data_IF_556788115103
#
_entry.id   IF_556788115103
#
_cell.length_a   1.000
_cell.length_b   1.000
_cell.length_c   1.000
_cell.angle_alpha   90.00
_cell.angle_beta   90.00
_cell.angle_gamma   90.00
#
_symmetry.space_group_name_H-M   'P 1'
#
loop_
_entity.id
_entity.type
_entity.pdbx_description
1 polymer ?
#
# COMPACT_ATOMS: atom_id res chain seq x y z
N UNK A 1 7.27 -6.19 -22.77
CA UNK A 1 7.42 -7.30 -21.97
C UNK A 1 7.28 -6.67 -20.77
N UNK A 2 6.28 -6.79 -20.19
CA UNK A 2 5.54 -5.87 -18.90
C UNK A 2 5.55 -7.45 -17.92
N UNK A 3 6.88 -7.06 -17.21
CA UNK A 3 7.40 -7.81 -16.13
C UNK A 3 6.44 -7.29 -14.83
N UNK A 4 5.55 -8.67 -15.00
CA UNK A 4 4.40 -8.05 -14.11
C UNK A 4 5.36 -8.88 -12.27
N UNK A 5 5.61 -8.79 -11.51
CA UNK A 5 6.15 -9.28 -9.73
C UNK A 5 5.05 -9.67 -9.16
N UNK A 6 4.05 -9.29 -9.42
CA UNK A 6 2.82 -9.52 -8.58
C UNK A 6 1.64 -8.91 -9.59
N UNK A 7 0.91 -9.44 -10.60
CA UNK A 7 -0.17 -9.40 -11.25
C UNK A 7 -0.40 -7.90 -11.33
N UNK A 8 -0.17 -6.67 -11.12
CA UNK A 8 -0.08 -5.58 -11.41
C UNK A 8 0.26 -4.76 -12.50
N UNK A 9 -0.06 -4.17 -13.07
CA UNK A 9 0.66 -3.03 -14.08
C UNK A 9 1.57 -2.25 -13.75
N UNK A 10 2.70 -2.02 -14.54
CA UNK A 10 3.65 -1.55 -14.24
C UNK A 10 3.57 0.04 -14.18
N UNK A 11 2.64 0.97 -13.86
CA UNK A 11 1.78 1.95 -13.92
C UNK A 11 1.29 1.84 -12.15
N UNK A 12 0.92 0.28 -12.00
CA UNK A 12 -0.06 0.31 -10.76
C UNK A 12 1.26 0.01 -9.44
N UNK A 13 2.21 -1.04 -10.06
CA UNK A 13 3.54 -1.05 -9.58
C UNK A 13 4.17 -0.31 -8.61
N UNK A 14 4.73 1.44 -9.85
CA UNK A 14 5.08 2.39 -9.58
C UNK A 14 4.16 3.14 -8.84
N UNK A 15 3.14 3.24 -8.99
CA UNK A 15 1.86 4.26 -8.19
C UNK A 15 2.09 3.61 -6.16
N UNK A 16 1.89 2.03 -6.20
CA UNK A 16 2.22 1.13 -5.17
C UNK A 16 3.46 1.74 -4.28
N UNK A 17 4.20 1.47 -5.11
CA UNK A 17 6.14 2.08 -4.24
C UNK A 17 5.97 3.76 -3.65
N UNK A 18 5.34 4.34 -4.86
CA UNK A 18 5.48 6.18 -4.68
C UNK A 18 4.40 6.24 -3.37
N UNK A 19 3.31 5.46 -2.77
CA UNK A 19 2.57 5.73 -1.82
C UNK A 19 3.34 5.50 -0.74
N UNK A 20 3.54 3.98 -0.65
CA UNK A 20 4.41 3.23 0.64
C UNK A 20 5.66 4.52 0.69
N UNK A 21 6.38 4.83 -0.03
CA UNK A 21 7.04 5.90 0.08
C UNK A 21 6.73 7.22 0.62
N UNK A 22 5.56 7.49 0.64
CA UNK A 22 5.07 8.71 1.27
C UNK A 22 4.57 8.31 2.62
N UNK A 23 3.99 7.51 2.85
CA UNK A 23 3.47 6.72 4.13
C UNK A 23 4.42 6.37 5.27
N UNK A 24 5.66 5.74 4.38
CA UNK A 24 6.69 5.18 5.57
C UNK A 24 8.01 5.53 5.07
N UNK A 25 7.98 5.88 4.00
CA UNK A 25 9.72 5.93 3.39
C UNK A 25 10.02 4.19 2.79
N UNK A 26 9.41 3.61 2.94
CA UNK A 26 9.88 1.71 2.42
C UNK A 26 9.60 1.23 4.00
N UNK A 27 9.25 1.45 4.49
CA UNK A 27 9.76 0.36 5.73
C UNK A 27 8.22 0.29 6.56
N UNK A 28 8.67 -1.40 6.79
CA UNK A 28 7.65 -2.88 6.89
C UNK A 28 7.71 -2.91 8.27
N UNK A 29 8.29 -1.84 9.20
CA UNK A 29 8.37 -1.76 10.27
C UNK A 29 8.12 -0.14 10.87
N UNK A 30 7.93 0.72 10.61
CA UNK A 30 7.19 2.32 10.38
C UNK A 30 6.14 1.80 11.53
N UNK A 31 6.33 2.27 12.32
CA UNK A 31 4.72 2.79 13.28
C UNK A 31 4.19 3.75 13.60
N UNK A 32 3.39 4.42 13.58
CA UNK A 32 2.51 5.60 14.19
C UNK A 32 1.31 5.62 14.48
N UNK A 33 1.37 5.60 15.95
CA UNK A 33 0.49 5.03 17.00
C UNK A 33 -0.87 3.78 16.71
N UNK A 34 -1.43 3.71 15.86
CA UNK A 34 -2.65 2.38 15.52
C UNK A 34 -1.90 1.61 13.95
N UNK A 35 -0.96 2.39 13.34
CA UNK A 35 -1.12 2.27 12.19
C UNK A 35 0.24 1.39 12.14
N UNK A 36 0.41 0.66 11.36
CA UNK A 36 1.67 0.14 11.25
C UNK A 36 2.30 -0.23 9.54
N UNK A 37 3.65 -0.63 9.29
CA UNK A 37 4.24 -0.93 8.42
C UNK A 37 4.34 -0.15 6.80
N UNK A 38 4.64 -0.68 6.07
CA UNK A 38 4.42 -0.44 4.80
C UNK A 38 3.58 0.87 3.85
N UNK A 39 2.33 0.27 4.22
CA UNK A 39 1.52 1.10 3.40
C UNK A 39 0.62 1.84 4.85
N UNK A 40 0.89 2.01 6.24
CA UNK A 40 0.12 2.61 7.25
C UNK A 40 -0.79 1.72 7.49
N UNK A 41 -1.01 0.80 7.56
CA UNK A 41 -2.28 -0.36 7.78
C UNK A 41 -2.45 -0.28 9.15
N UNK A 42 -4.03 0.09 9.50
CA UNK A 42 -3.98 -0.04 11.13
C UNK A 42 -3.86 -1.55 11.11
N UNK A 43 -3.79 -1.76 12.97
CA UNK A 43 -3.43 -2.96 13.13
C UNK A 43 -4.54 -4.18 13.34
N UNK A 44 -5.45 -3.61 13.14
CA UNK A 44 -6.75 -4.39 13.29
C UNK A 44 -6.77 -5.16 11.66
N UNK A 45 -6.40 -4.37 10.45
CA UNK A 45 -6.29 -4.99 9.23
C UNK A 45 -5.41 -6.05 8.88
N UNK A 46 -4.12 -5.67 9.87
CA UNK A 46 -2.94 -6.68 9.82
C UNK A 46 -3.39 -8.98 10.19
N UNK A 47 -4.57 -8.38 11.25
CA UNK A 47 -5.09 -9.44 12.37
C UNK A 47 -4.10 -10.12 12.88
N UNK A 48 -2.96 -9.30 13.65
CA UNK A 48 -1.51 -9.75 14.28
C UNK A 48 -0.65 -10.62 13.47
N UNK A 49 -0.81 -10.39 12.35
CA UNK A 49 0.44 -10.52 11.26
C UNK A 49 0.72 -9.88 10.75
N UNK A 50 1.94 -9.32 11.20
CA UNK A 50 2.90 -8.10 10.11
C UNK A 50 4.01 -8.36 9.81
N UNK A 51 3.91 -9.60 8.86
CA UNK A 51 4.73 -9.95 7.97
C UNK A 51 4.63 -8.76 6.94
N UNK A 52 5.90 -8.63 6.39
CA UNK A 52 5.71 -8.38 4.76
C UNK A 52 4.93 -8.48 3.47
N UNK A 53 4.88 -9.99 3.77
CA UNK A 53 3.80 -10.11 2.79
C UNK A 53 2.19 -10.19 3.08
N UNK A 54 1.81 -10.32 4.22
CA UNK A 54 1.06 -9.84 4.40
C UNK A 54 0.54 -8.52 4.39
N UNK A 55 1.06 -7.70 5.15
CA UNK A 55 1.20 -6.34 4.69
C UNK A 55 0.70 -6.10 3.17
N UNK A 56 1.35 -6.72 2.10
CA UNK A 56 1.69 -6.46 0.92
C UNK A 56 0.06 -7.30 0.16
N UNK A 57 -0.28 -8.55 0.85
CA UNK A 57 -1.38 -9.04 0.79
C UNK A 57 -3.05 -7.65 0.97
N UNK A 58 -2.75 -7.12 1.93
CA UNK A 58 -3.48 -6.71 2.91
C UNK A 58 -3.77 -5.35 2.37
N UNK A 59 -2.84 -4.67 1.47
CA UNK A 59 -3.02 -3.47 0.96
C UNK A 59 -3.53 -3.56 -0.62
N UNK A 60 -3.13 -4.71 -1.09
CA UNK A 60 -3.07 -5.10 -2.67
C UNK A 60 -5.06 -4.82 -2.39
N UNK A 61 -5.65 -5.70 -1.38
CA UNK A 61 -7.00 -6.07 -1.25
C UNK A 61 -7.65 -5.19 -0.90
N UNK A 62 -7.24 -4.18 0.03
CA UNK A 62 -7.63 -2.42 0.08
C UNK A 62 -7.65 -1.99 -0.73
N UNK A 63 -6.48 -1.61 -1.53
CA UNK A 63 -6.55 -0.78 -2.43
C UNK A 63 -7.43 -0.97 -3.81
N UNK A 64 -7.70 -2.68 -4.30
CA UNK A 64 -8.59 -3.15 -5.00
C UNK A 64 -9.95 -2.71 -4.16
N UNK A 65 -10.23 -3.22 -3.44
CA UNK A 65 -11.64 -2.61 -3.11
C UNK A 65 -12.03 -1.40 -2.38
N UNK A 66 -11.10 -0.31 -2.50
CA UNK A 66 -11.41 0.89 -1.97
C UNK A 66 -11.76 2.07 -3.25
N UNK A 67 -10.28 1.83 -3.90
CA UNK A 67 -9.86 2.55 -5.06
C UNK A 67 -10.06 2.45 -6.47
N UNK A 68 -10.09 0.41 -6.56
CA UNK A 68 -9.78 -0.37 -7.68
C UNK A 68 -8.43 -0.49 -8.47
N UNK A 69 -7.72 0.85 -8.20
CA UNK A 69 -6.30 0.33 -8.81
C UNK A 69 -5.22 1.20 -8.28
N UNK A 70 -3.88 1.28 -7.88
CA UNK A 70 -3.10 2.02 -7.26
C UNK A 70 -2.83 2.94 -7.68
N UNK A 71 -2.90 3.05 -8.92
CA UNK A 71 -2.72 4.71 -10.04
C UNK A 71 -4.18 5.18 -9.47
N UNK A 72 -5.21 4.95 -9.19
CA UNK A 72 -6.28 5.42 -8.64
C UNK A 72 -6.29 5.90 -7.18
N UNK A 73 -5.81 4.95 -6.26
CA UNK A 73 -5.30 5.52 -4.93
C UNK A 73 -3.96 6.75 -5.05
N UNK A 74 -3.01 6.96 -6.13
CA UNK A 74 -2.18 7.51 -6.32
C UNK A 74 -3.00 9.29 -6.61
N UNK A 75 -3.67 8.81 -7.40
CA UNK A 75 -4.22 10.51 -7.89
C UNK A 75 -5.22 10.65 -6.98
N UNK A 76 -6.24 9.72 -5.64
CA UNK A 76 -7.11 10.48 -4.64
C UNK A 76 -5.85 11.19 -3.47
N UNK A 77 -4.58 10.36 -3.55
CA UNK A 77 -3.47 10.66 -2.29
C UNK A 77 -3.13 12.28 -2.76
N UNK A 78 -2.86 12.19 -4.15
CA UNK A 78 -2.61 13.45 -4.61
C UNK A 78 -3.70 14.69 -4.33
N UNK A 79 -4.70 14.33 -4.32
CA UNK A 79 -5.66 15.36 -3.92
C UNK A 79 -6.35 15.67 -2.61
N UNK A 80 -5.82 14.35 -1.63
CA UNK A 80 -6.59 14.82 -0.14
C UNK A 80 -5.41 14.81 0.67
N UNK A 81 -3.68 14.17 0.19
CA UNK A 81 -3.14 14.02 1.42
C UNK A 81 -3.05 12.88 2.45
N UNK A 82 -3.83 12.01 1.59
CA UNK A 82 -3.80 10.83 2.81
C UNK A 82 -4.35 9.54 1.90
N UNK A 83 -4.11 8.41 2.52
CA UNK A 83 -4.13 6.59 1.60
C UNK A 83 -5.41 6.04 2.75
#
# INVERSE_FOLDING_TARGET
>A
SETTTSGLSAEDAAAKEWIAQKESSGSYTAQNGQYYGRYQLSLSYLNGDLSAENQEKVADDYVAGRYGSWSAAKTFWLANGWY
#
